data_IF_202021300381
#
_entry.id   IF_202021300381
#
_cell.length_a   1.000
_cell.length_b   1.000
_cell.length_c   1.000
_cell.angle_alpha   90.00
_cell.angle_beta   90.00
_cell.angle_gamma   90.00
#
_symmetry.space_group_name_H-M   'P 1'
#
loop_
_entity.id
_entity.type
_entity.pdbx_description
1 polymer ?
#
# COMPACT_ATOMS: atom_id res chain seq x y z
N UNK A 1 35.60 5.95 -13.82
CA UNK A 1 34.54 6.37 -13.29
C UNK A 1 34.43 7.46 -13.93
N UNK A 2 33.62 7.45 -15.12
CA UNK A 2 32.60 8.53 -14.92
C UNK A 2 31.25 8.06 -14.33
N UNK A 3 29.86 8.30 -14.53
CA UNK A 3 29.00 8.74 -13.31
C UNK A 3 28.08 7.40 -13.75
N UNK A 4 28.51 6.65 -14.97
CA UNK A 4 27.44 5.55 -15.34
C UNK A 4 28.60 4.49 -14.93
N UNK A 5 29.55 4.04 -14.95
CA UNK A 5 30.46 3.22 -14.28
C UNK A 5 29.81 3.01 -12.55
N UNK A 6 29.99 4.03 -12.15
CA UNK A 6 29.53 3.84 -10.64
C UNK A 6 28.33 3.45 -10.26
N UNK A 7 27.44 3.75 -11.50
CA UNK A 7 25.84 3.46 -10.84
C UNK A 7 25.39 2.02 -11.75
N UNK A 8 26.19 1.26 -12.46
CA UNK A 8 26.48 -0.06 -13.03
C UNK A 8 27.36 -0.68 -11.67
N UNK A 9 28.12 -0.44 -11.09
CA UNK A 9 28.57 -1.08 -9.65
C UNK A 9 27.71 -1.01 -9.03
N UNK A 10 26.92 0.07 -8.06
CA UNK A 10 25.95 0.28 -7.67
C UNK A 10 24.93 -0.78 -7.99
N UNK A 11 24.39 -0.88 -8.78
CA UNK A 11 23.25 -2.18 -9.55
C UNK A 11 23.91 -3.62 -9.36
N UNK A 12 24.86 -3.90 -9.71
CA UNK A 12 25.76 -4.93 -9.25
C UNK A 12 26.08 -5.61 -8.08
N UNK A 13 26.72 -4.46 -6.84
CA UNK A 13 26.11 -4.35 -5.74
C UNK A 13 25.09 -4.42 -4.87
N UNK A 14 24.02 -4.13 -5.49
CA UNK A 14 22.41 -4.36 -4.93
C UNK A 14 22.02 -5.90 -5.79
N UNK A 15 22.28 -6.48 -6.65
CA UNK A 15 22.24 -7.68 -7.01
C UNK A 15 23.08 -8.62 -6.07
N UNK A 16 24.05 -8.46 -5.99
CA UNK A 16 25.10 -9.73 -4.68
C UNK A 16 24.05 -9.55 -3.58
N UNK A 17 23.67 -7.85 -2.91
CA UNK A 17 23.04 -7.79 -1.70
C UNK A 17 21.84 -9.02 -1.53
N UNK A 18 20.86 -8.86 -2.76
CA UNK A 18 19.97 -9.06 -3.11
C UNK A 18 20.19 -10.79 -3.13
N UNK A 19 21.00 -11.31 -3.77
CA UNK A 19 21.06 -12.91 -3.70
C UNK A 19 21.89 -13.42 -2.72
N UNK A 20 22.78 -12.75 -1.61
CA UNK A 20 23.23 -12.65 -0.22
C UNK A 20 21.52 -13.18 1.03
N UNK A 21 20.77 -12.01 0.65
CA UNK A 21 19.32 -12.13 1.16
C UNK A 21 18.35 -13.35 0.83
N UNK A 22 18.65 -13.43 -0.27
CA UNK A 22 17.66 -14.84 -0.63
C UNK A 22 18.25 -16.23 -0.40
N UNK A 23 19.53 -15.90 0.02
CA UNK A 23 19.99 -17.46 0.58
C UNK A 23 20.07 -17.68 2.04
N UNK A 24 19.79 -16.47 2.61
CA UNK A 24 19.46 -15.77 3.87
C UNK A 24 17.90 -16.41 4.10
N UNK A 25 17.07 -16.21 3.83
CA UNK A 25 15.75 -16.40 3.82
C UNK A 25 15.71 -17.83 3.34
N UNK A 26 16.34 -18.70 2.24
CA UNK A 26 16.22 -20.17 2.06
C UNK A 26 17.12 -20.51 3.08
N UNK A 27 17.85 -20.21 4.06
CA UNK A 27 18.41 -20.90 4.99
C UNK A 27 17.21 -20.94 6.27
N UNK A 28 16.61 -19.99 6.26
CA UNK A 28 15.53 -19.14 7.47
C UNK A 28 14.39 -20.41 7.19
N UNK A 29 14.06 -20.54 5.88
CA UNK A 29 12.41 -21.14 5.65
C UNK A 29 13.06 -23.29 5.62
N UNK A 30 14.41 -23.03 5.72
CA UNK A 30 14.41 -24.35 5.75
C UNK A 30 14.95 -25.03 7.29
N UNK A 31 15.49 -24.21 8.12
CA UNK A 31 15.02 -24.34 9.22
C UNK A 31 13.95 -24.32 9.92
N UNK A 32 13.21 -23.88 9.17
CA UNK A 32 11.50 -23.44 9.64
C UNK A 32 11.09 -24.90 9.86
N UNK A 33 11.09 -25.28 8.12
CA UNK A 33 10.78 -26.61 7.44
C UNK A 33 10.77 -27.67 8.45
N UNK A 34 12.62 -27.67 8.72
CA UNK A 34 12.95 -28.66 9.84
C UNK A 34 12.43 -28.88 10.85
N UNK A 35 12.15 -27.88 11.69
CA UNK A 35 11.11 -27.31 13.13
C UNK A 35 9.85 -28.20 12.67
N UNK A 36 9.24 -28.20 12.24
CA UNK A 36 7.61 -27.97 12.04
C UNK A 36 7.47 -29.59 11.16
N UNK A 37 8.51 -29.90 10.15
CA UNK A 37 8.27 -30.91 9.97
C UNK A 37 8.80 -31.96 11.61
N UNK A 38 9.97 -31.83 12.65
CA UNK A 38 9.69 -32.60 13.50
C UNK A 38 8.58 -32.40 14.72
N UNK A 39 8.06 -31.23 15.03
CA UNK A 39 7.02 -31.17 15.79
C UNK A 39 5.50 -31.99 14.88
N UNK A 40 5.70 -32.06 13.73
CA UNK A 40 4.82 -32.98 12.73
C UNK A 40 5.51 -34.63 13.54
N UNK A 41 6.26 -35.36 13.68
CA UNK A 41 7.27 -36.48 13.75
C UNK A 41 6.68 -36.71 15.47
N UNK A 42 6.70 -35.55 16.58
CA UNK A 42 6.64 -35.31 17.78
C UNK A 42 5.14 -35.78 18.20
N UNK A 43 4.43 -35.98 17.20
CA UNK A 43 2.70 -36.41 17.22
C UNK A 43 1.86 -35.17 18.17
N UNK A 44 2.71 -33.85 18.15
CA UNK A 44 1.57 -32.58 19.09
C UNK A 44 0.17 -32.34 18.43
N UNK A 45 -0.72 -32.74 19.24
CA UNK A 45 -2.30 -32.82 18.86
C UNK A 45 -3.28 -31.58 20.04
N UNK A 46 -3.56 -30.56 19.32
CA UNK A 46 -4.32 -29.59 19.72
C UNK A 46 -5.12 -28.81 18.78
N UNK A 47 -5.84 -28.65 19.10
CA UNK A 47 -6.66 -27.31 17.81
C UNK A 47 -6.05 -26.73 17.48
N UNK A 48 -5.54 -25.59 18.25
CA UNK A 48 -4.74 -24.87 17.58
C UNK A 48 -3.37 -25.10 16.89
N UNK A 49 -3.20 -26.38 16.81
CA UNK A 49 -1.77 -27.34 16.19
C UNK A 49 -2.46 -27.51 14.98
N UNK A 50 -3.43 -28.05 14.97
CA UNK A 50 -4.14 -28.83 13.52
C UNK A 50 -4.10 -27.37 12.77
N UNK A 51 -4.86 -26.52 13.10
CA UNK A 51 -4.81 -25.23 12.42
C UNK A 51 -3.50 -24.81 11.42
N UNK A 52 -2.54 -24.57 13.01
CA UNK A 52 -1.49 -24.26 12.47
C UNK A 52 -0.59 -25.34 11.31
N UNK A 53 -0.97 -26.65 11.52
CA UNK A 53 -0.21 -27.47 10.83
C UNK A 53 -0.74 -27.72 9.58
N UNK A 54 -2.18 -27.43 9.17
CA UNK A 54 -2.89 -27.15 7.68
C UNK A 54 -2.30 -25.87 7.11
N UNK A 55 -2.71 -24.29 7.88
CA UNK A 55 -1.86 -23.75 7.52
C UNK A 55 -0.62 -23.34 6.93
N UNK A 56 0.67 -23.86 7.73
CA UNK A 56 1.78 -24.20 7.24
C UNK A 56 1.75 -25.58 6.15
N UNK A 57 1.04 -26.11 5.94
CA UNK A 57 1.23 -27.02 4.64
C UNK A 57 0.57 -25.96 3.21
N UNK A 58 0.12 -25.67 3.42
CA UNK A 58 -0.66 -24.53 2.47
C UNK A 58 0.47 -23.37 2.20
N UNK A 59 1.05 -22.73 3.59
CA UNK A 59 2.25 -21.71 3.29
C UNK A 59 3.50 -21.91 2.89
N UNK A 60 3.84 -23.69 2.71
CA UNK A 60 4.97 -24.11 2.31
C UNK A 60 5.79 -23.71 0.96
N UNK A 61 4.80 -23.85 0.36
CA UNK A 61 4.86 -23.51 -0.86
C UNK A 61 5.05 -22.14 -1.28
N UNK A 62 4.56 -20.95 -0.55
CA UNK A 62 5.07 -19.66 -1.03
C UNK A 62 6.23 -19.71 -0.15
N UNK A 63 6.76 -20.00 1.15
CA UNK A 63 7.41 -20.11 1.66
C UNK A 63 8.95 -20.27 0.56
N UNK A 64 8.71 -21.58 -0.18
CA UNK A 64 9.94 -21.93 -0.66
C UNK A 64 9.60 -20.96 -2.05
N UNK A 65 8.92 -20.65 -2.50
CA UNK A 65 9.37 -19.67 -3.68
C UNK A 65 9.91 -17.94 -3.32
N UNK A 66 9.59 -17.72 -2.21
CA UNK A 66 10.40 -16.71 -2.05
C UNK A 66 11.50 -16.06 -2.76
N UNK A 67 12.33 -17.30 -1.33
CA UNK A 67 14.00 -17.11 -2.20
C UNK A 67 14.15 -17.30 -3.81
N UNK A 68 13.27 -17.87 -4.28
CA UNK A 68 13.71 -18.52 -6.15
C UNK A 68 13.13 -16.73 -6.51
N UNK A 69 12.02 -16.06 -6.32
CA UNK A 69 11.81 -14.68 -6.93
C UNK A 69 12.84 -13.53 -6.37
N UNK A 70 13.53 -13.71 -5.10
CA UNK A 70 14.52 -12.83 -4.83
C UNK A 70 15.64 -12.87 -5.81
N UNK A 71 15.90 -14.49 -5.73
CA UNK A 71 17.26 -14.62 -6.88
C UNK A 71 17.04 -14.51 -8.21
N UNK A 72 15.45 -14.12 -8.63
CA UNK A 72 14.90 -14.18 -9.98
C UNK A 72 15.24 -12.59 -10.55
N UNK A 73 15.15 -11.68 -9.47
CA UNK A 73 15.02 -10.43 -9.41
C UNK A 73 16.74 -9.79 -9.26
N UNK A 74 17.41 -10.60 -8.61
CA UNK A 74 18.87 -10.49 -8.29
C UNK A 74 19.45 -10.65 -9.72
N UNK A 75 19.14 -11.87 -10.77
CA UNK A 75 19.69 -12.25 -11.85
C UNK A 75 19.04 -11.43 -12.49
N UNK A 76 18.01 -10.67 -12.94
CA UNK A 76 16.95 -9.85 -13.50
C UNK A 76 18.13 -8.00 -13.66
N UNK A 77 18.40 -7.78 -12.06
CA UNK A 77 19.53 -6.73 -11.76
C UNK A 77 20.92 -6.77 -12.61
N UNK A 78 21.20 -7.91 -12.71
CA UNK A 78 22.71 -8.28 -13.44
C UNK A 78 22.54 -7.93 -14.71
N UNK A 79 21.38 -9.04 -15.60
CA UNK A 79 21.48 -8.90 -16.67
C UNK A 79 21.11 -7.05 -17.42
N UNK A 80 19.82 -6.28 -16.52
CA UNK A 80 19.85 -5.22 -16.88
C UNK A 80 21.47 -4.56 -17.22
N UNK A 81 22.67 -4.55 -15.80
CA UNK A 81 23.66 -4.13 -15.69
C UNK A 81 24.71 -4.81 -16.80
N UNK A 82 24.83 -5.58 -17.03
CA UNK A 82 25.58 -6.21 -18.51
C UNK A 82 24.93 -5.42 -19.60
N UNK A 83 23.52 -5.46 -20.11
CA UNK A 83 23.00 -5.01 -21.31
C UNK A 83 23.23 -3.11 -21.65
N UNK A 84 23.30 -2.88 -19.91
CA UNK A 84 24.07 -1.52 -19.72
C UNK A 84 25.50 -1.25 -20.28
N UNK A 85 26.17 -2.03 -20.25
CA UNK A 85 27.67 -1.80 -20.25
C UNK A 85 27.78 -2.28 -21.69
N UNK A 86 27.26 -3.64 -22.44
CA UNK A 86 27.05 -3.43 -23.50
C UNK A 86 26.60 -2.52 -25.02
N UNK A 87 25.78 -2.20 -24.21
CA UNK A 87 24.87 -0.72 -25.09
C UNK A 87 26.04 0.13 -24.98
N UNK A 88 26.99 0.59 -24.31
CA UNK A 88 27.92 1.75 -23.81
C UNK A 88 28.90 1.36 -24.75
N UNK A 89 29.71 0.30 -24.54
CA UNK A 89 30.17 -0.34 -25.42
C UNK A 89 30.13 -0.30 -27.16
N UNK A 90 29.34 -0.54 -27.50
CA UNK A 90 28.60 -0.65 -29.28
C UNK A 90 28.70 1.33 -28.94
N UNK A 91 28.32 1.70 -28.39
CA UNK A 91 28.61 3.00 -28.66
C UNK A 91 29.39 3.82 -28.70
N UNK A 92 30.56 3.16 -27.97
CA UNK A 92 31.82 3.89 -28.06
C UNK A 92 32.41 3.16 -29.00
N UNK A 93 32.40 1.79 -29.56
CA UNK A 93 32.75 1.57 -31.12
C UNK A 93 31.92 2.01 -32.05
N UNK A 94 31.09 2.47 -32.25
CA UNK A 94 30.13 3.06 -33.34
C UNK A 94 30.78 4.78 -33.42
N UNK A 95 31.40 4.88 -32.25
CA UNK A 95 32.02 6.45 -32.69
C UNK A 95 33.56 6.16 -32.36
N UNK A 96 33.97 5.13 -32.65
CA UNK A 96 35.62 4.91 -33.16
C UNK A 96 36.08 4.81 -34.09
N UNK A 97 35.15 4.82 -35.28
CA UNK A 97 35.57 4.46 -36.68
C UNK A 97 35.70 6.17 -37.51
N UNK A 98 36.66 6.92 -37.19
CA UNK A 98 36.17 8.31 -38.09
C UNK A 98 37.70 8.56 -38.50
N UNK A 99 38.78 7.83 -39.03
CA UNK A 99 39.95 8.48 -39.62
C UNK A 99 40.33 7.52 -40.69
N UNK A 100 40.47 7.41 -42.03
CA UNK A 100 41.20 7.24 -42.83
C UNK A 100 40.77 7.95 -44.36
N UNK A 101 41.72 8.19 -45.18
CA UNK A 101 40.76 8.88 -46.29
C UNK A 101 41.13 7.85 -47.34
N UNK A 102 40.32 8.05 -48.72
CA UNK A 102 40.73 7.36 -49.92
C UNK A 102 38.96 7.12 -50.87
N UNK A 103 38.89 8.77 -51.27
CA UNK A 103 39.03 8.56 -52.67
C UNK A 103 37.92 7.96 -53.57
N UNK A 104 36.91 8.24 -54.78
CA UNK A 104 36.70 7.99 -56.21
C UNK A 104 35.59 7.22 -56.30
N UNK A 105 34.32 8.45 -56.33
CA UNK A 105 32.93 7.64 -57.10
C UNK A 105 32.16 6.50 -57.64
N UNK A 106 31.28 6.79 -58.06
CA UNK A 106 29.95 6.70 -59.18
C UNK A 106 29.36 5.08 -59.18
N UNK A 107 27.97 5.00 -58.89
CA UNK A 107 27.33 4.70 -59.72
C UNK A 107 25.74 4.54 -59.09
N UNK A 108 24.32 4.17 -59.39
CA UNK A 108 23.22 4.31 -59.18
C UNK A 108 22.62 3.41 -60.31
N UNK A 109 21.19 2.95 -59.76
CA UNK A 109 20.40 2.86 -58.43
C UNK A 109 19.72 1.46 -58.22
N UNK A 110 18.49 1.03 -58.07
CA UNK A 110 17.18 1.79 -58.31
C UNK A 110 15.87 1.05 -57.10
N UNK A 111 14.64 0.47 -57.23
CA UNK A 111 13.96 1.42 -57.06
C UNK A 111 12.54 1.07 -56.00
N UNK A 112 11.86 1.91 -55.65
CA UNK A 112 10.29 1.82 -54.82
C UNK A 112 9.80 0.86 -53.90
N UNK A 113 8.82 0.93 -53.01
CA UNK A 113 7.52 2.33 -53.81
C UNK A 113 7.41 3.00 -52.19
N UNK A 114 6.50 4.11 -52.20
CA UNK A 114 5.86 4.81 -51.42
C UNK A 114 4.13 4.76 -51.69
N UNK A 115 3.11 4.58 -50.45
CA UNK A 115 1.79 5.40 -51.05
C UNK A 115 1.67 7.05 -50.40
N UNK A 116 0.80 7.68 -50.69
CA UNK A 116 1.07 8.96 -50.36
C UNK A 116 -0.22 10.15 -49.93
N UNK A 117 -0.20 10.62 -49.15
CA UNK A 117 -1.08 11.71 -49.25
C UNK A 117 -2.31 11.75 -48.00
N UNK A 118 -2.46 12.62 -47.19
CA UNK A 118 -2.06 14.16 -47.64
C UNK A 118 -3.29 15.37 -47.22
N UNK A 119 -2.71 16.54 -46.36
CA UNK A 119 -3.33 17.69 -46.32
C UNK A 119 -3.36 18.54 -44.88
N UNK A 120 -3.12 19.63 -45.40
CA UNK A 120 -2.93 21.00 -45.15
C UNK A 120 -3.62 21.59 -45.22
N UNK A 121 -4.08 23.41 -44.75
CA UNK A 121 -2.60 24.30 -44.14
C UNK A 121 -2.95 25.14 -42.79
N UNK A 122 -2.21 25.38 -42.40
CA UNK A 122 -2.16 27.04 -41.66
C UNK A 122 -2.74 26.85 -40.24
N UNK A 123 -1.74 28.36 -39.61
CA UNK A 123 -0.88 29.31 -39.68
C UNK A 123 -1.05 29.78 -38.22
N UNK A 124 0.62 30.18 -37.90
CA UNK A 124 1.38 30.74 -37.75
C UNK A 124 1.19 31.66 -36.41
N UNK A 125 1.87 31.61 -35.49
CA UNK A 125 2.19 32.78 -33.81
C UNK A 125 3.18 32.56 -33.34
N UNK A 126 4.17 33.32 -33.78
CA UNK A 126 5.42 34.06 -33.28
C UNK A 126 5.03 34.04 -31.88
N UNK A 127 6.24 34.51 -30.80
CA UNK A 127 6.55 34.90 -29.69
C UNK A 127 7.91 34.45 -28.70
N UNK A 128 8.39 35.07 -28.37
CA UNK A 128 9.63 34.95 -27.29
C UNK A 128 9.85 36.37 -26.35
N UNK A 129 11.23 35.76 -25.84
CA UNK A 129 11.96 36.32 -24.72
C UNK A 129 11.64 36.51 -23.58
N UNK A 130 12.42 36.97 -22.31
CA UNK A 130 13.67 36.64 -22.09
C UNK A 130 13.30 35.69 -20.62
N UNK A 131 14.50 35.43 -20.24
CA UNK A 131 14.58 34.75 -19.04
C UNK A 131 15.18 36.24 -18.00
N UNK A 132 14.85 35.77 -16.74
CA UNK A 132 15.30 37.09 -15.36
C UNK A 132 16.87 36.99 -15.10
N UNK A 133 17.27 38.26 -14.57
CA UNK A 133 18.53 38.02 -14.11
C UNK A 133 18.98 37.36 -13.08
N UNK A 134 20.11 36.74 -12.85
CA UNK A 134 21.15 36.39 -11.42
C UNK A 134 21.69 37.78 -10.49
N UNK A 135 20.87 37.39 -9.56
CA UNK A 135 21.39 38.41 -8.23
C UNK A 135 22.35 37.93 -7.46
N UNK A 136 23.39 38.17 -7.10
CA UNK A 136 24.74 38.12 -6.53
C UNK A 136 24.19 39.08 -5.48
N UNK A 137 24.58 38.45 -4.00
CA UNK A 137 24.65 39.18 -2.71
C UNK A 137 24.97 38.52 -1.89
N UNK A 138 26.43 38.67 -1.77
CA UNK A 138 27.57 38.44 -0.93
C UNK A 138 27.14 39.23 0.67
N UNK A 139 27.18 38.72 1.82
CA UNK A 139 26.88 39.28 3.07
C UNK A 139 28.00 38.56 4.22
N UNK A 140 28.74 39.44 4.45
CA UNK A 140 29.75 38.66 5.99
C UNK A 140 29.39 39.17 7.04
N UNK A 141 29.34 38.17 8.23
CA UNK A 141 29.45 38.87 9.68
C UNK A 141 28.87 38.14 10.50
N UNK A 142 28.66 37.26 11.73
CA UNK A 142 30.15 37.44 12.07
C UNK A 142 30.76 38.17 13.72
N UNK A 143 29.65 37.22 14.52
CA UNK A 143 29.77 38.16 15.72
C UNK A 143 29.60 37.44 16.80
N UNK A 144 30.43 36.99 17.93
CA UNK A 144 30.20 36.10 19.25
C UNK A 144 29.99 37.18 20.68
N UNK A 145 29.83 36.82 21.66
CA UNK A 145 30.03 36.92 23.47
C UNK A 145 28.87 37.92 23.21
N UNK A 146 28.35 37.86 24.66
CA UNK A 146 28.04 37.14 25.71
C UNK A 146 26.94 37.63 26.65
N UNK A 147 26.60 36.84 27.80
CA UNK A 147 25.53 37.69 28.78
C UNK A 147 26.31 37.71 30.22
N UNK A 148 26.00 38.37 30.82
CA UNK A 148 25.53 38.49 31.78
C UNK A 148 23.99 39.53 32.50
N UNK A 149 23.57 39.47 33.63
CA UNK A 149 21.98 39.61 34.10
C UNK A 149 21.90 40.77 34.09
N UNK A 150 20.84 41.65 34.45
CA UNK A 150 19.89 42.58 35.64
C UNK A 150 18.69 42.20 35.99
N UNK A 151 18.94 42.80 37.32
CA UNK A 151 17.50 42.84 38.05
C UNK A 151 16.83 43.89 38.09
N UNK A 152 15.27 44.31 38.48
CA UNK A 152 14.71 45.48 38.79
C UNK A 152 13.68 44.98 38.45
N UNK A 153 12.45 44.85 39.08
CA UNK A 153 10.98 45.43 39.61
C UNK A 153 10.33 46.95 39.83
N UNK A 154 9.29 46.54 39.09
CA UNK A 154 8.29 47.88 39.78
C UNK A 154 7.69 48.64 38.93
N UNK A 155 6.05 48.59 39.11
CA UNK A 155 5.10 49.00 38.92
C UNK A 155 4.76 50.34 37.60
N UNK A 156 3.87 50.18 36.89
CA UNK A 156 2.69 50.58 36.57
C UNK A 156 2.44 51.97 35.97
N UNK A 157 2.07 52.36 34.89
CA UNK A 157 0.79 52.63 34.38
C UNK A 157 0.51 52.15 32.86
N UNK A 158 -0.90 52.39 32.83
CA UNK A 158 -1.52 51.95 31.57
C UNK A 158 -1.90 53.47 30.78
N UNK A 159 -2.03 52.20 28.92
CA UNK A 159 -2.35 52.58 27.74
C UNK A 159 -2.89 52.07 27.15
N UNK A 160 -4.18 52.15 26.67
CA UNK A 160 -5.09 51.63 25.70
C UNK A 160 -4.46 50.99 24.25
N UNK A 161 -3.72 49.87 24.22
CA UNK A 161 -3.48 49.13 22.95
C UNK A 161 -3.83 47.90 21.85
N UNK A 162 -4.25 47.95 20.87
CA UNK A 162 -4.83 46.50 20.69
C UNK A 162 -3.11 45.90 20.42
N UNK A 163 -2.71 44.47 21.15
CA UNK A 163 -1.95 43.71 21.08
C UNK A 163 -2.48 42.27 21.00
N UNK A 164 -2.14 41.61 19.68
CA UNK A 164 -2.03 39.94 19.15
C UNK A 164 -1.88 39.13 20.94
N UNK A 165 -2.40 38.14 20.34
CA UNK A 165 -1.85 37.42 22.31
C UNK A 165 -0.04 36.56 21.41
N UNK A 166 0.73 37.45 22.20
CA UNK A 166 1.85 36.71 22.29
C UNK A 166 2.00 35.04 23.01
N UNK A 167 1.93 33.93 22.48
CA UNK A 167 2.30 32.55 23.48
C UNK A 167 3.68 32.38 23.82
N UNK A 168 3.41 32.18 25.36
CA UNK A 168 5.31 31.50 25.33
C UNK A 168 5.46 29.97 25.74
N UNK A 169 6.13 29.19 25.60
CA UNK A 169 6.60 28.20 25.54
C UNK A 169 6.64 27.94 27.05
N UNK A 170 5.23 28.39 27.58
CA UNK A 170 5.40 27.65 29.05
C UNK A 170 3.77 27.91 29.56
N UNK A 171 2.89 27.75 28.73
CA UNK A 171 1.62 27.37 29.10
C UNK A 171 1.35 26.11 29.11
N UNK A 172 2.04 24.85 27.94
CA UNK A 172 1.89 23.86 27.80
C UNK A 172 2.30 22.88 29.02
N UNK A 173 1.87 22.92 30.20
CA UNK A 173 1.73 21.96 30.86
C UNK A 173 1.33 20.32 30.30
N UNK A 174 2.77 19.68 29.60
CA UNK A 174 2.09 18.36 28.50
C UNK A 174 1.43 17.72 29.11
N UNK A 175 0.39 16.87 28.76
CA UNK A 175 -0.48 15.80 29.54
C UNK A 175 -0.11 14.21 29.24
N UNK A 176 0.53 13.96 30.86
CA UNK A 176 0.70 12.59 30.69
C UNK A 176 -0.49 11.98 29.91
N UNK A 177 0.36 11.14 28.45
CA UNK A 177 -0.50 10.36 27.74
C UNK A 177 -1.49 9.54 28.17
N UNK A 178 -2.76 9.59 27.81
CA UNK A 178 -3.62 8.75 28.55
C UNK A 178 -3.57 7.29 27.95
N UNK A 179 -3.56 6.54 28.78
CA UNK A 179 -4.03 4.76 28.00
C UNK A 179 -4.99 4.88 26.69
N UNK A 180 -4.66 5.01 25.59
CA UNK A 180 -5.29 4.63 24.59
C UNK A 180 -5.99 3.25 24.48
N UNK A 181 -7.46 4.28 24.57
CA UNK A 181 -8.14 2.56 24.26
C UNK A 181 -8.49 1.77 23.29
N UNK A 182 -8.51 0.38 23.32
CA UNK A 182 -8.46 -0.78 21.53
C UNK A 182 -9.19 0.29 20.91
N UNK A 183 -9.00 -0.45 19.39
CA UNK A 183 -9.37 0.76 18.57
C UNK A 183 -10.68 -0.43 18.10
N UNK A 184 -11.85 0.71 18.19
CA UNK A 184 -13.65 0.58 17.89
C UNK A 184 -13.39 -1.43 17.25
N UNK A 185 -14.98 -1.70 17.08
CA UNK A 185 -15.16 -3.11 16.42
C UNK A 185 -15.58 -2.11 15.04
N UNK A 186 -15.32 -3.00 14.37
CA UNK A 186 -15.54 -2.62 12.69
C UNK A 186 -16.92 -2.16 12.42
N UNK A 187 -18.00 -2.82 13.11
CA UNK A 187 -19.33 -2.48 13.40
C UNK A 187 -19.54 -1.07 14.15
N UNK A 188 -18.66 -0.92 15.04
CA UNK A 188 -19.41 0.36 15.85
C UNK A 188 -19.08 1.87 14.57
N UNK A 189 -18.24 1.89 13.41
CA UNK A 189 -18.01 3.35 12.69
C UNK A 189 -17.41 2.30 11.31
N UNK A 190 -18.23 2.83 9.92
CA UNK A 190 -18.08 2.17 8.83
C UNK A 190 -18.26 3.40 8.06
N UNK A 191 -17.65 4.28 7.28
CA UNK A 191 -18.47 5.19 6.19
C UNK A 191 -19.18 4.80 5.60
N UNK A 192 -20.16 5.53 4.43
CA UNK A 192 -21.00 5.27 3.51
C UNK A 192 -20.36 4.68 2.28
N UNK A 193 -18.93 4.84 1.98
CA UNK A 193 -18.26 4.08 0.92
C UNK A 193 -17.95 3.01 1.05
N UNK A 194 -17.78 2.34 1.76
CA UNK A 194 -17.10 1.33 2.91
C UNK A 194 -18.17 0.23 3.21
N UNK A 195 -19.48 0.84 3.32
CA UNK A 195 -20.70 0.22 3.54
C UNK A 195 -21.18 -1.08 2.64
N UNK A 196 -20.91 -1.17 1.44
CA UNK A 196 -20.87 -2.34 0.69
C UNK A 196 -20.19 -3.28 1.57
N UNK A 197 -18.68 -3.13 1.45
CA UNK A 197 -18.01 -3.91 2.25
C UNK A 197 -17.97 -4.95 2.97
N UNK A 198 -19.00 -4.03 4.34
CA UNK A 198 -19.29 -4.38 5.86
C UNK A 198 -20.29 -5.40 5.33
N UNK A 199 -21.40 -4.62 4.29
CA UNK A 199 -22.12 -5.63 4.18
C UNK A 199 -22.38 -7.19 3.24
N UNK A 200 -21.51 -7.15 2.26
CA UNK A 200 -20.48 -7.85 1.92
C UNK A 200 -20.00 -9.24 2.61
N UNK A 201 -19.22 -8.67 3.86
CA UNK A 201 -18.70 -9.15 4.47
C UNK A 201 -19.70 -10.05 5.53
N UNK A 202 -20.64 -9.26 5.90
CA UNK A 202 -21.53 -10.09 6.98
C UNK A 202 -22.46 -11.08 5.64
N UNK A 203 -22.75 -10.57 4.57
CA UNK A 203 -23.21 -11.89 3.44
C UNK A 203 -22.80 -13.19 3.79
N UNK A 204 -21.06 -12.78 3.46
CA UNK A 204 -20.36 -14.16 3.53
C UNK A 204 -20.27 -14.76 4.84
N UNK A 205 -20.56 -14.21 6.28
CA UNK A 205 -20.09 -14.93 7.24
C UNK A 205 -21.71 -15.23 7.57
N UNK A 206 -22.49 -15.01 6.88
CA UNK A 206 -23.98 -15.88 6.98
C UNK A 206 -24.02 -16.78 6.28
N UNK A 207 -23.04 -16.74 4.97
CA UNK A 207 -23.03 -17.74 3.93
C UNK A 207 -22.06 -19.32 4.60
N UNK A 208 -21.35 -18.53 5.34
CA UNK A 208 -20.23 -19.51 5.96
C UNK A 208 -21.18 -20.61 6.49
N UNK A 209 -21.86 -19.94 8.27
CA UNK A 209 -22.42 -20.81 8.85
C UNK A 209 -23.28 -21.64 8.42
N UNK A 210 -24.07 -21.02 7.15
CA UNK A 210 -25.13 -21.86 6.15
C UNK A 210 -23.99 -23.18 5.73
N UNK A 211 -23.14 -22.66 4.88
CA UNK A 211 -22.12 -23.62 4.49
C UNK A 211 -21.74 -24.92 5.50
N UNK A 212 -21.01 -24.30 6.26
CA UNK A 212 -21.10 -25.11 7.81
C UNK A 212 -22.59 -26.49 7.81
N UNK A 213 -23.24 -25.79 8.38
CA UNK A 213 -24.73 -26.94 8.39
C UNK A 213 -24.61 -27.71 7.31
N UNK A 214 -24.51 -26.97 6.22
CA UNK A 214 -24.72 -28.44 4.94
C UNK A 214 -23.65 -29.67 4.82
N UNK A 215 -22.15 -29.22 5.17
CA UNK A 215 -21.37 -30.05 5.63
C UNK A 215 -21.55 -30.89 6.72
N UNK A 216 -22.09 -30.46 8.03
CA UNK A 216 -22.42 -31.33 8.98
C UNK A 216 -23.80 -32.40 8.98
N UNK A 217 -24.64 -31.82 7.79
CA UNK A 217 -25.59 -32.45 7.48
C UNK A 217 -25.39 -33.91 6.48
N UNK A 218 -23.86 -33.36 5.70
CA UNK A 218 -23.82 -34.31 4.48
C UNK A 218 -22.64 -35.28 5.19
N UNK A 219 -21.93 -34.97 6.38
CA UNK A 219 -20.82 -35.88 6.98
C UNK A 219 -22.05 -36.79 7.92
N UNK A 220 -22.93 -35.93 8.25
CA UNK A 220 -24.14 -37.47 9.30
C UNK A 220 -24.66 -38.49 8.58
N UNK A 221 -25.09 -37.77 7.27
CA UNK A 221 -25.71 -38.79 6.26
C UNK A 221 -24.83 -39.98 5.51
N UNK A 222 -23.57 -39.28 5.23
CA UNK A 222 -22.30 -40.25 4.80
C UNK A 222 -22.46 -41.23 5.91
N UNK A 223 -22.19 -40.79 7.57
CA UNK A 223 -22.11 -41.87 8.55
C UNK A 223 -23.21 -42.90 8.36
N UNK A 224 -24.44 -42.11 8.16
CA UNK A 224 -25.74 -42.91 8.48
C UNK A 224 -25.68 -44.29 7.58
N UNK A 225 -25.03 -43.91 5.80
CA UNK A 225 -25.47 -44.79 4.95
C UNK A 225 -24.10 -45.66 4.93
N UNK A 226 -22.31 -45.19 5.57
CA UNK A 226 -21.94 -46.22 5.94
C UNK A 226 -22.02 -47.61 6.69
N UNK A 227 -22.99 -46.78 8.09
CA UNK A 227 -23.38 -47.56 9.02
C UNK A 227 -24.49 -48.29 8.61
N UNK A 228 -25.56 -48.70 7.56
CA UNK A 228 -26.02 -49.21 6.82
C UNK A 228 -25.51 -50.21 6.13
N UNK A 229 -24.43 -49.97 5.15
CA UNK A 229 -23.54 -50.54 4.53
C UNK A 229 -22.65 -51.75 5.30
N UNK A 230 -22.02 -51.35 6.43
CA UNK A 230 -21.64 -52.36 7.55
C UNK A 230 -22.49 -52.95 8.39
N UNK A 231 -23.79 -52.88 8.62
CA UNK A 231 -24.45 -53.63 8.88
C UNK A 231 -25.39 -54.60 8.40
N UNK A 232 -24.89 -54.31 6.69
CA UNK A 232 -25.21 -55.31 5.68
C UNK A 232 -24.68 -56.49 5.23
N UNK A 233 -23.11 -55.84 5.40
CA UNK A 233 -22.00 -56.55 5.39
C UNK A 233 -21.90 -57.64 6.50
N UNK A 234 -22.07 -57.44 7.51
CA UNK A 234 -22.24 -58.18 8.95
C UNK A 234 -23.48 -59.63 8.74
N UNK A 235 -24.46 -58.77 8.22
CA UNK A 235 -25.94 -59.88 8.43
C UNK A 235 -24.99 -61.37 7.08
N UNK A 236 -25.14 -60.55 5.79
CA UNK A 236 -24.28 -61.35 4.59
C UNK A 236 -23.50 -62.38 5.34
N UNK A 237 -22.40 -61.97 6.22
CA UNK A 237 -21.27 -62.88 6.91
C UNK A 237 -21.48 -64.09 7.89
N UNK A 238 -22.89 -63.48 8.52
CA UNK A 238 -23.81 -64.51 9.56
C UNK A 238 -24.94 -65.14 8.65
N UNK A 239 -25.19 -65.10 7.81
CA UNK A 239 -25.82 -65.75 7.23
C UNK A 239 -25.98 -66.91 5.94
N UNK A 240 -24.90 -66.64 5.42
CA UNK A 240 -24.25 -67.61 4.68
C UNK A 240 -25.01 -67.94 2.88
N UNK A 241 -25.62 -66.92 3.04
CA UNK A 241 -26.55 -66.94 2.01
C UNK A 241 -25.94 -65.37 0.76
N UNK A 242 -26.34 -65.84 -0.76
CA UNK A 242 -26.17 -64.95 -1.55
C UNK A 242 -26.06 -63.73 -1.61
N UNK A 243 -25.20 -62.96 -2.21
CA UNK A 243 -25.38 -61.30 -2.51
C UNK A 243 -26.64 -60.44 -2.97
N UNK A 244 -27.12 -59.64 -2.19
CA UNK A 244 -28.01 -58.79 -2.96
C UNK A 244 -27.11 -57.54 -3.50
N UNK A 245 -26.19 -58.33 -4.40
CA UNK A 245 -24.93 -57.36 -4.62
C UNK A 245 -25.43 -55.53 -5.92
N UNK A 246 -26.63 -55.97 -5.98
CA UNK A 246 -26.86 -54.46 -6.57
C UNK A 246 -27.12 -53.01 -5.20
N UNK A 247 -27.54 -53.73 -3.95
CA UNK A 247 -28.04 -52.58 -3.17
C UNK A 247 -26.75 -52.23 -2.67
N UNK A 248 -25.27 -53.27 -2.39
CA UNK A 248 -24.02 -52.42 -1.57
C UNK A 248 -23.48 -51.65 -2.68
N UNK A 249 -23.72 -51.95 -3.96
CA UNK A 249 -22.95 -50.80 -5.04
C UNK A 249 -23.61 -49.70 -4.92
N UNK A 250 -24.96 -49.81 -4.85
CA UNK A 250 -26.12 -48.32 -5.17
C UNK A 250 -26.07 -47.28 -3.45
N UNK A 251 -24.93 -48.31 -2.40
CA UNK A 251 -24.77 -47.54 -1.35
C UNK A 251 -22.95 -46.88 -1.13
N UNK A 252 -22.30 -47.88 -2.06
CA UNK A 252 -21.23 -47.80 -2.13
C UNK A 252 -20.94 -46.27 -2.97
N UNK A 253 -22.29 -46.46 -4.15
CA UNK A 253 -22.22 -45.36 -5.27
C UNK A 253 -22.84 -43.94 -4.84
N UNK A 254 -23.99 -44.32 -3.54
CA UNK A 254 -24.28 -43.08 -2.79
C UNK A 254 -23.25 -42.52 -1.56
N UNK A 255 -22.34 -43.21 -1.14
CA UNK A 255 -21.46 -43.01 -0.55
C UNK A 255 -19.85 -42.07 -0.77
N UNK A 256 -19.95 -42.35 -1.93
CA UNK A 256 -18.73 -41.89 -2.84
C UNK A 256 -19.68 -40.35 -3.72
N UNK A 257 -20.96 -40.54 -4.21
CA UNK A 257 -21.21 -39.25 -4.03
C UNK A 257 -20.96 -38.01 -3.14
N UNK A 258 -21.78 -38.61 -1.67
CA UNK A 258 -21.76 -38.05 -0.93
C UNK A 258 -19.99 -37.17 -0.07
N UNK A 259 -19.30 -37.97 -0.33
CA UNK A 259 -17.85 -38.00 -0.23
C UNK A 259 -17.35 -36.51 -1.33
N UNK A 260 -17.66 -36.91 -2.44
CA UNK A 260 -17.53 -35.91 -3.51
C UNK A 260 -18.75 -34.50 -3.21
N UNK A 261 -19.61 -34.68 -2.72
CA UNK A 261 -20.40 -33.26 -1.98
C UNK A 261 -19.21 -32.99 -0.88
N UNK A 262 -18.93 -33.37 0.19
CA UNK A 262 -18.35 -33.18 1.13
C UNK A 262 -16.95 -32.20 0.93
N UNK A 263 -16.43 -32.78 -0.37
CA UNK A 263 -15.17 -32.31 -0.70
C UNK A 263 -15.71 -30.78 -0.91
N UNK A 264 -16.65 -30.57 -2.19
CA UNK A 264 -16.72 -29.22 -2.45
C UNK A 264 -17.37 -28.30 -1.61
N UNK A 265 -18.24 -28.86 -0.66
CA UNK A 265 -18.37 -28.15 0.35
C UNK A 265 -17.32 -27.84 1.83
N UNK A 266 -16.34 -28.41 1.68
CA UNK A 266 -14.96 -27.90 2.15
C UNK A 266 -14.24 -27.02 1.70
N UNK A 267 -14.33 -27.30 -0.06
CA UNK A 267 -13.81 -26.10 -0.95
C UNK A 267 -14.41 -24.79 -0.72
N UNK A 268 -15.60 -24.90 -0.82
CA UNK A 268 -16.56 -23.90 -0.56
C UNK A 268 -16.53 -22.97 0.66
N UNK A 269 -16.60 -23.67 1.81
CA UNK A 269 -16.06 -22.98 2.97
C UNK A 269 -14.96 -22.49 3.01
N UNK A 270 -13.28 -23.43 2.48
CA UNK A 270 -12.16 -22.23 2.80
C UNK A 270 -12.40 -21.18 2.03
N UNK A 271 -13.03 -20.94 0.99
CA UNK A 271 -12.71 -19.66 -0.30
C UNK A 271 -13.51 -18.77 0.50
N UNK A 272 -14.61 -18.87 0.87
CA UNK A 272 -15.46 -18.45 1.69
C UNK A 272 -14.77 -17.81 2.94
N UNK A 273 -13.82 -18.72 4.14
CA UNK A 273 -12.89 -18.15 4.86
C UNK A 273 -11.40 -17.20 4.73
N UNK A 274 -11.47 -17.44 3.31
CA UNK A 274 -10.15 -16.00 2.49
C UNK A 274 -10.99 -15.11 2.64
N UNK A 275 -12.12 -14.87 1.43
CA UNK A 275 -12.75 -14.29 1.20
C UNK A 275 -13.05 -13.17 2.26
N UNK A 276 -13.61 -13.75 3.70
CA UNK A 276 -14.11 -13.15 4.70
C UNK A 276 -12.82 -12.17 5.27
N UNK A 277 -11.32 -12.91 5.13
CA UNK A 277 -10.22 -12.45 5.46
C UNK A 277 -10.12 -11.28 4.64
N UNK A 278 -10.05 -11.23 3.29
CA UNK A 278 -9.84 -10.06 2.75
C UNK A 278 -10.61 -8.78 3.24
N UNK A 279 -11.99 -8.93 3.10
CA UNK A 279 -12.92 -8.08 3.38
C UNK A 279 -12.70 -7.61 4.86
N UNK A 280 -12.32 -8.19 6.11
CA UNK A 280 -11.93 -8.13 7.07
C UNK A 280 -10.45 -7.18 7.11
N UNK A 281 -9.73 -7.77 6.52
CA UNK A 281 -8.49 -7.08 6.37
C UNK A 281 -8.54 -5.49 6.09
N UNK A 282 -9.21 -5.09 4.63
CA UNK A 282 -9.51 -4.05 4.23
C UNK A 282 -10.57 -3.00 4.99
N UNK A 283 -11.30 -3.52 5.59
CA UNK A 283 -11.95 -3.09 6.27
C UNK A 283 -11.45 -2.56 7.82
N UNK A 284 -10.44 -3.37 8.27
CA UNK A 284 -9.81 -2.73 9.36
C UNK A 284 -8.78 -1.30 9.17
N UNK A 285 -8.31 -1.31 7.62
CA UNK A 285 -7.56 -0.43 7.06
C UNK A 285 -8.07 1.17 7.10
N UNK A 286 -9.26 1.23 6.96
CA UNK A 286 -10.05 2.11 6.67
C UNK A 286 -10.84 2.50 8.02
N UNK A 287 -10.88 1.66 9.11
CA UNK A 287 -11.52 1.25 10.03
C UNK A 287 -10.92 2.88 11.23
N UNK A 288 -11.82 3.48 12.34
CA UNK A 288 -11.04 4.22 13.33
C UNK A 288 -10.10 3.97 13.67
N UNK A 289 -9.08 4.25 13.97
CA UNK A 289 -7.77 4.08 15.39
C UNK A 289 -8.39 4.33 16.09
N UNK A 290 -7.15 3.40 17.53
CA UNK A 290 -7.26 3.19 18.60
C UNK A 290 -7.78 4.82 19.38
N UNK A 291 -8.85 5.02 20.39
CA UNK A 291 -8.84 6.72 20.94
C UNK A 291 -9.90 7.20 20.29
N UNK A 292 -10.21 6.74 19.03
CA UNK A 292 -11.69 7.94 18.44
C UNK A 292 -12.95 7.81 19.05
N UNK A 293 -12.84 9.15 18.49
CA UNK A 293 -14.60 9.91 18.94
C UNK A 293 -15.19 9.32 17.50
N UNK A 294 -16.13 8.28 18.11
CA UNK A 294 -17.28 7.94 16.85
C UNK A 294 -18.09 9.20 16.48
N UNK A 295 -18.43 9.80 16.89
CA UNK A 295 -19.18 11.07 17.33
C UNK A 295 -19.25 11.90 16.24
N UNK A 296 -17.30 12.70 17.24
CA UNK A 296 -16.64 13.80 16.32
C UNK A 296 -16.31 13.03 14.39
N UNK A 297 -16.27 11.50 14.49
CA UNK A 297 -15.78 11.30 13.22
C UNK A 297 -16.99 11.19 12.53
N UNK A 298 -18.60 10.82 12.68
CA UNK A 298 -19.10 10.39 12.08
C UNK A 298 -19.85 12.05 12.27
N UNK A 299 -19.53 13.37 12.53
CA UNK A 299 -19.61 14.48 12.17
C UNK A 299 -18.89 15.08 11.23
N UNK A 300 -18.17 14.76 10.80
CA UNK A 300 -17.14 14.77 9.79
C UNK A 300 -17.31 14.57 8.41
N UNK A 301 -18.24 13.02 8.22
CA UNK A 301 -19.04 12.80 6.95
C UNK A 301 -19.59 13.39 6.77
N UNK A 302 -19.92 13.81 5.56
CA UNK A 302 -20.22 14.79 4.20
C UNK A 302 -20.09 16.47 4.85
N UNK A 303 -18.99 16.64 5.76
CA UNK A 303 -18.98 17.57 6.07
C UNK A 303 -17.72 18.39 5.29
N UNK A 304 -17.74 19.75 5.63
CA UNK A 304 -16.49 20.65 4.88
C UNK A 304 -15.37 21.22 5.98
N UNK A 305 -14.33 21.11 5.42
CA UNK A 305 -12.84 22.33 6.13
C UNK A 305 -13.58 23.13 6.33
N UNK A 306 -13.08 23.91 7.85
CA UNK A 306 -13.77 25.12 8.18
C UNK A 306 -13.32 26.17 7.50
N UNK A 307 -14.36 27.24 7.00
CA UNK A 307 -13.92 28.08 6.23
C UNK A 307 -12.10 29.15 6.96
N UNK A 308 -12.26 28.82 8.31
CA UNK A 308 -10.86 29.46 8.89
C UNK A 308 -9.73 28.84 8.31
N UNK A 309 -9.60 27.11 8.16
CA UNK A 309 -8.65 26.25 7.82
C UNK A 309 -8.48 26.78 6.46
N UNK A 310 -9.68 27.06 5.54
CA UNK A 310 -9.11 27.41 4.35
C UNK A 310 -8.91 28.84 3.67
N UNK A 311 -8.69 29.59 4.56
CA UNK A 311 -8.56 30.85 5.10
C UNK A 311 -6.65 30.48 4.95
N UNK A 312 -6.49 30.26 6.29
CA UNK A 312 -5.21 30.32 7.01
C UNK A 312 -4.20 29.59 6.20
N UNK A 313 -5.26 28.30 5.42
CA UNK A 313 -3.86 27.81 4.59
C UNK A 313 -3.60 28.44 2.88
N UNK A 314 -4.87 29.22 2.74
CA UNK A 314 -4.37 30.08 1.73
C UNK A 314 -3.06 30.53 1.91
N UNK A 315 -2.10 30.49 0.96
CA UNK A 315 -0.89 31.44 0.82
C UNK A 315 -0.59 31.74 -0.30
N UNK A 316 0.10 33.40 -1.08
CA UNK A 316 0.06 33.74 -2.27
C UNK A 316 1.82 33.32 -2.70
N UNK A 317 2.72 32.38 -2.18
CA UNK A 317 3.74 31.81 -2.29
C UNK A 317 3.97 30.58 -2.74
N UNK A 318 2.54 29.89 -2.75
CA UNK A 318 2.20 28.15 -2.65
C UNK A 318 3.07 27.83 -1.92
N UNK A 319 3.64 28.27 -0.77
CA UNK A 319 4.04 27.41 0.35
C UNK A 319 3.36 26.13 1.02
N UNK A 320 1.95 26.32 1.18
CA UNK A 320 0.90 25.73 1.81
C UNK A 320 0.07 25.09 0.89
N UNK A 321 -0.37 25.52 -0.95
CA UNK A 321 -1.32 25.41 -1.09
C UNK A 321 -1.86 24.19 -1.76
N UNK A 322 -1.06 23.30 -1.58
CA UNK A 322 -0.95 21.64 -1.30
C UNK A 322 -2.24 21.45 -0.44
N UNK A 323 -1.90 22.19 0.76
CA UNK A 323 -2.71 21.45 1.79
C UNK A 323 -3.84 22.31 2.23
N UNK A 324 -3.95 23.40 1.40
CA UNK A 324 -5.10 23.92 0.86
C UNK A 324 -5.87 23.65 0.00
N UNK A 325 -5.48 22.52 -0.69
CA UNK A 325 -6.08 22.12 -2.23
C UNK A 325 -6.49 20.89 -1.47
N UNK A 326 -6.03 20.36 -0.74
CA UNK A 326 -6.81 18.68 0.44
C UNK A 326 -7.82 19.18 1.43
N UNK A 327 -7.57 20.26 1.77
CA UNK A 327 -8.28 20.97 2.30
C UNK A 327 -10.11 21.43 2.00
N UNK A 328 -10.02 21.52 0.41
CA UNK A 328 -11.08 22.27 -0.49
C UNK A 328 -11.70 20.90 -0.99
N UNK A 329 -11.51 19.86 -1.14
CA UNK A 329 -11.74 19.02 -1.16
C UNK A 329 -12.78 17.42 -0.21
N UNK A 330 -12.03 17.50 0.99
CA UNK A 330 -12.55 16.64 1.42
C UNK A 330 -12.51 17.36 3.46
N UNK A 331 -13.26 16.89 4.40
CA UNK A 331 -13.15 17.36 5.60
C UNK A 331 -11.41 17.31 6.31
N UNK A 332 -10.95 18.45 6.51
CA UNK A 332 -9.93 18.27 7.17
C UNK A 332 -10.10 19.22 8.55
N UNK A 333 -10.08 18.14 10.14
CA UNK A 333 -10.39 19.56 11.23
C UNK A 333 -9.16 20.11 11.62
N UNK A 334 -9.54 20.89 12.69
CA UNK A 334 -7.86 21.45 13.22
C UNK A 334 -6.90 20.47 13.00
N UNK A 335 -5.88 21.05 13.75
CA UNK A 335 -4.82 20.46 14.21
C UNK A 335 -3.85 20.19 13.19
N UNK A 336 -4.51 18.87 12.14
CA UNK A 336 -3.82 18.48 11.12
C UNK A 336 -3.24 19.54 9.61
N UNK A 337 -3.83 20.45 9.84
CA UNK A 337 -3.52 21.10 8.41
C UNK A 337 -2.26 22.42 8.71
N UNK A 338 -1.26 22.17 8.80
CA UNK A 338 0.11 22.66 8.83
C UNK A 338 0.97 22.47 7.73
N UNK A 339 2.36 22.41 7.19
CA UNK A 339 3.43 21.78 7.00
C UNK A 339 3.33 20.47 6.17
N UNK A 340 3.09 19.86 4.82
CA UNK A 340 2.59 19.00 4.86
C UNK A 340 3.03 17.64 5.18
N UNK A 341 4.50 17.82 5.46
CA UNK A 341 5.55 16.49 5.90
C UNK A 341 4.77 16.31 7.58
N UNK A 342 4.92 17.58 8.30
CA UNK A 342 4.03 17.28 9.50
C UNK A 342 2.61 16.15 10.12
N UNK A 343 2.02 16.22 8.43
CA UNK A 343 0.63 15.50 8.99
C UNK A 343 0.12 14.48 9.70
N UNK A 344 0.89 13.36 9.28
CA UNK A 344 1.46 12.08 10.48
C UNK A 344 1.23 12.64 11.74
N UNK A 345 2.01 13.44 11.76
CA UNK A 345 2.61 13.24 13.54
C UNK A 345 1.69 14.51 14.23
N UNK A 346 1.22 14.97 13.22
CA UNK A 346 -0.37 15.97 13.76
C UNK A 346 -1.77 14.97 14.10
N UNK A 347 -1.83 14.17 12.99
CA UNK A 347 -2.87 13.07 13.35
C UNK A 347 -2.43 11.98 14.43
N UNK A 348 -1.39 11.91 14.81
CA UNK A 348 -1.02 11.41 16.08
C UNK A 348 -0.52 11.52 17.55
N UNK A 349 -1.02 13.29 17.08
CA UNK A 349 -1.39 13.89 18.68
C UNK A 349 -3.36 14.51 18.70
N UNK A 350 -3.76 13.91 17.52
CA UNK A 350 -4.87 14.07 17.88
C UNK A 350 -6.09 12.41 17.58
N UNK A 351 -6.08 11.66 18.52
CA UNK A 351 -6.28 10.08 18.34
C UNK A 351 -7.86 10.07 18.38
N UNK A 352 -8.60 11.25 18.87
CA UNK A 352 -9.94 11.43 18.62
C UNK A 352 -10.14 11.66 17.39
N UNK A 353 -9.59 12.08 16.29
CA UNK A 353 -9.63 11.77 14.71
C UNK A 353 -9.46 10.45 14.38
N UNK A 354 -9.38 9.60 14.99
CA UNK A 354 -9.17 8.24 13.99
C UNK A 354 -8.18 7.61 13.27
N UNK A 355 -7.36 8.63 12.81
CA UNK A 355 -6.69 8.67 11.47
C UNK A 355 -5.64 7.30 11.54
N UNK A 356 -5.69 6.54 10.44
CA UNK A 356 -4.54 5.75 10.05
C UNK A 356 -3.39 5.81 9.64
N UNK A 357 -1.91 5.67 9.46
CA UNK A 357 -0.88 5.37 8.61
C UNK A 357 -1.20 4.03 8.04
N UNK A 358 -0.27 4.40 6.46
CA UNK A 358 0.01 2.88 5.96
C UNK A 358 0.43 3.63 4.75
N UNK A 359 0.85 2.32 4.47
CA UNK A 359 1.82 2.57 2.83
C UNK A 359 0.95 2.51 1.79
N UNK A 360 -0.04 1.83 1.77
CA UNK A 360 -1.15 1.18 0.70
C UNK A 360 -1.99 2.10 0.25
N UNK A 361 -1.64 2.79 -1.00
CA UNK A 361 -2.72 3.81 -1.44
C UNK A 361 -4.30 3.79 -2.17
N UNK A 362 -4.97 4.06 -1.22
CA UNK A 362 -6.46 3.99 -0.89
C UNK A 362 -7.08 5.19 -1.65
N UNK A 363 -8.44 5.10 -2.18
CA UNK A 363 -9.51 6.17 -2.71
C UNK A 363 -9.41 7.01 -1.38
N UNK A 364 -9.60 8.19 -1.08
CA UNK A 364 -9.71 8.99 0.02
C UNK A 364 -9.26 9.30 0.36
N UNK A 365 -7.58 8.44 0.55
CA UNK A 365 -6.51 8.90 1.34
C UNK A 365 -6.07 10.30 1.01
N UNK A 366 -4.62 10.66 1.53
CA UNK A 366 -4.30 11.69 1.53
C UNK A 366 -2.78 11.04 1.57
N UNK A 367 -2.15 11.33 0.34
CA UNK A 367 -0.46 10.67 0.66
C UNK A 367 0.23 12.24 1.13
N UNK A 368 1.44 11.62 1.93
CA UNK A 368 2.18 12.74 2.38
C UNK A 368 3.55 12.25 1.65
N UNK A 369 4.31 12.98 1.72
CA UNK A 369 5.57 13.56 0.74
C UNK A 369 6.44 13.96 1.57
N UNK A 370 7.16 13.20 2.41
CA UNK A 370 8.47 13.96 3.04
C UNK A 370 9.52 14.98 2.61
N UNK A 371 10.16 15.96 2.90
CA UNK A 371 11.26 16.77 2.31
C UNK A 371 12.47 16.20 1.73
N UNK A 372 12.56 14.86 1.63
CA UNK A 372 13.58 13.81 1.09
C UNK A 372 12.96 13.78 -0.22
N UNK A 373 11.42 13.75 -0.14
CA UNK A 373 11.27 13.31 -1.59
C UNK A 373 11.38 13.81 -2.72
N UNK A 374 11.80 13.51 -4.17
CA UNK A 374 12.15 14.29 -5.29
C UNK A 374 11.23 14.82 -5.61
N UNK A 375 9.55 14.92 -5.72
CA UNK A 375 8.68 15.70 -5.80
C UNK A 375 8.02 17.17 -4.71
N UNK A 376 8.75 16.81 -3.32
CA UNK A 376 8.28 17.60 -2.39
C UNK A 376 9.24 18.91 -2.65
N UNK A 377 8.57 19.93 -1.37
CA UNK A 377 9.38 21.28 -1.45
C UNK A 377 10.63 20.59 -0.09
N UNK A 378 11.48 21.35 -0.18
CA UNK A 378 12.43 21.05 0.71
C UNK A 378 13.11 21.09 2.35
N UNK A 379 11.49 21.97 2.99
CA UNK A 379 11.16 22.17 4.43
C UNK A 379 9.87 22.06 4.19
N UNK A 380 9.17 21.80 3.21
CA UNK A 380 7.17 21.53 4.09
C UNK A 380 6.69 20.33 3.68
N UNK A 381 7.48 19.63 2.35
CA UNK A 381 6.52 18.14 1.83
C UNK A 381 5.92 18.69 1.20
N UNK A 382 4.99 17.65 1.08
CA UNK A 382 3.88 17.54 0.07
C UNK A 382 2.99 17.04 0.19
N UNK A 383 1.33 17.33 -0.62
CA UNK A 383 0.42 17.03 -0.53
C UNK A 383 -0.33 16.63 -0.95
N UNK A 384 -0.76 15.33 -1.41
CA UNK A 384 -1.76 14.93 -2.81
C UNK A 384 -2.81 13.61 -2.18
N UNK A 385 -4.25 14.27 -2.66
CA UNK A 385 -5.34 13.56 -2.85
C UNK A 385 -5.68 12.49 -3.95
N UNK A 386 -5.71 11.15 -3.42
CA UNK A 386 -6.03 9.72 -3.75
C UNK A 386 -7.05 9.93 -4.61
N UNK A 387 -7.58 10.47 -5.58
CA UNK A 387 -8.87 10.35 -6.35
C UNK A 387 -9.08 8.44 -6.78
N UNK A 388 -8.36 7.71 -7.19
CA UNK A 388 -8.70 6.50 -6.97
C UNK A 388 -7.56 5.61 -7.34
N UNK A 389 -7.32 4.22 -7.35
CA UNK A 389 -6.37 3.31 -7.46
C UNK A 389 -6.73 2.71 -8.50
N UNK A 390 -6.58 2.19 -9.70
CA UNK A 390 -7.32 1.50 -11.01
C UNK A 390 -6.61 -0.24 -10.66
N UNK A 391 -7.49 -1.09 -11.22
CA UNK A 391 -7.21 -2.83 -11.31
C UNK A 391 -5.56 -2.93 -11.36
N UNK A 392 -4.78 -2.13 -11.70
CA UNK A 392 -3.41 -3.08 -12.49
C UNK A 392 -2.18 -2.36 -11.07
N UNK A 393 -3.27 -1.44 -9.99
CA UNK A 393 -2.49 -1.00 -8.77
C UNK A 393 -1.68 0.54 -9.56
N UNK A 394 -2.10 1.46 -10.17
CA UNK A 394 -1.51 2.42 -10.89
C UNK A 394 -2.48 3.43 -9.80
N UNK A 395 -2.08 4.53 -8.88
CA UNK A 395 -2.11 5.58 -8.13
C UNK A 395 -2.65 6.60 -9.23
N UNK A 396 -3.86 7.18 -8.75
CA UNK A 396 -4.61 8.54 -9.30
C UNK A 396 -4.26 9.48 -8.83
N UNK A 397 -3.86 10.81 -8.85
CA UNK A 397 -3.44 11.96 -7.85
C UNK A 397 -3.75 13.22 -7.97
N UNK A 398 -4.43 14.24 -7.13
CA UNK A 398 -4.46 15.52 -7.50
C UNK A 398 -3.48 16.94 -6.55
N UNK A 399 -3.32 17.41 -6.80
CA UNK A 399 -2.51 18.71 -5.98
C UNK A 399 -2.41 20.32 -6.54
N UNK A 400 -2.62 20.99 -5.69
CA UNK A 400 -2.69 22.25 -6.36
C UNK A 400 -2.13 22.36 -7.82
N UNK A 401 -1.41 22.39 -8.33
CA UNK A 401 -0.55 22.46 -9.54
C UNK A 401 -1.42 21.25 -10.91
N UNK A 402 -1.75 19.63 -10.37
CA UNK A 402 -2.67 18.97 -10.84
C UNK A 402 -3.87 19.04 -10.52
N UNK A 403 -4.71 19.96 -11.12
CA UNK A 403 -6.04 20.06 -10.66
C UNK A 403 -6.79 18.84 -11.30
N UNK A 404 -7.30 18.41 -11.95
CA UNK A 404 -7.45 17.25 -12.84
C UNK A 404 -6.82 15.80 -12.08
N UNK A 405 -7.43 14.89 -12.34
CA UNK A 405 -6.44 13.31 -11.77
C UNK A 405 -5.68 12.79 -12.46
N UNK A 406 -4.47 12.87 -12.25
CA UNK A 406 -3.60 12.59 -12.89
C UNK A 406 -2.31 11.42 -12.41
N UNK A 407 -1.70 10.60 -13.00
CA UNK A 407 -0.95 9.50 -13.13
C UNK A 407 0.03 9.71 -12.04
N UNK A 408 0.37 9.38 -10.81
CA UNK A 408 0.97 9.48 -10.00
C UNK A 408 3.16 9.33 -10.55
N UNK A 409 3.17 8.19 -11.17
CA UNK A 409 4.03 7.76 -12.00
C UNK A 409 4.20 8.35 -13.37
N UNK A 410 3.59 9.92 -13.13
CA UNK A 410 3.55 11.09 -14.39
C UNK A 410 3.99 12.09 -13.68
N UNK A 411 4.49 12.04 -12.52
CA UNK A 411 5.02 13.43 -11.83
C UNK A 411 6.44 12.92 -10.82
N UNK A 412 6.15 11.78 -10.59
CA UNK A 412 7.84 11.19 -10.02
C UNK A 412 7.99 9.91 -10.47
N UNK A 413 9.19 9.42 -10.19
CA UNK A 413 9.66 7.99 -10.84
C UNK A 413 9.99 7.26 -8.99
N UNK A 414 9.67 8.31 -8.15
CA UNK A 414 9.37 7.38 -6.93
C UNK A 414 8.14 7.83 -6.11
N UNK A 415 7.25 5.99 -6.18
CA UNK A 415 6.19 6.01 -6.10
C UNK A 415 5.76 5.20 -5.08
N UNK A 416 6.47 5.12 -4.33
CA UNK A 416 6.56 4.37 -3.09
C UNK A 416 7.92 4.25 -2.36
N UNK A 417 8.19 4.43 -0.77
CA UNK A 417 9.16 3.97 0.04
C UNK A 417 8.82 4.88 1.26
N UNK A 418 10.10 4.80 1.85
CA UNK A 418 9.84 5.85 3.49
C UNK A 418 9.43 6.39 3.52
N UNK A 419 9.89 7.75 2.48
CA UNK A 419 9.23 9.15 2.46
C UNK A 419 8.12 9.16 1.63
N UNK A 420 6.95 8.24 1.45
CA UNK A 420 5.29 8.32 1.55
C UNK A 420 4.66 7.49 2.56
N UNK A 421 4.14 8.75 2.99
CA UNK A 421 2.78 7.83 3.60
C UNK A 421 1.22 7.85 3.53
N UNK A 422 0.53 7.10 3.54
CA UNK A 422 -0.75 7.55 3.03
C UNK A 422 -1.54 7.73 4.71
N UNK A 423 -2.66 8.83 4.95
CA UNK A 423 -3.15 9.53 5.47
C UNK A 423 -4.49 8.08 5.56
N UNK A 424 -5.04 7.54 6.23
CA UNK A 424 -6.19 7.38 5.97
C UNK A 424 -7.35 7.65 7.03
N UNK A 425 -8.29 8.53 6.55
CA UNK A 425 -9.27 9.58 7.25
C UNK A 425 -10.72 8.75 7.11
N UNK A 426 -11.12 8.26 8.25
CA UNK A 426 -12.35 7.32 8.20
C UNK A 426 -13.84 7.58 8.10
N UNK A 427 -13.84 8.98 7.54
CA UNK A 427 -14.67 9.26 7.05
C UNK A 427 -14.86 9.89 5.17
N UNK A 428 -13.61 9.55 4.93
CA UNK A 428 -13.57 9.78 3.44
C UNK A 428 -12.84 8.61 2.74
N UNK A 429 -11.85 7.86 3.34
CA UNK A 429 -10.90 6.37 2.59
C UNK A 429 -11.98 5.56 2.26
N UNK A 430 -10.93 4.94 1.60
CA UNK A 430 -12.51 3.66 0.66
C UNK A 430 -11.29 2.54 0.60
N UNK A 431 -11.54 1.32 1.41
CA UNK A 431 -11.36 0.26 1.55
C UNK A 431 -10.60 -1.49 0.51
#
# INVERSE_FOLDING_TARGET
MSTLEARISELRAAADSLGVTAENVRGAVSTAHTLIDGLLVLGFQSPAATVFFETYRRERTVMDTWPEELDRFARSLNQAADAIEDAVQQEMESSGVGADDGDSTDSLPPPVPVPTGGGAPGSSGTGGSPPPSSGTGGGTGGGSFGGVPFTGSGSSRGGSGSSAPTFTASDFDDPEPQPVGPPPPLEAYTNRANTELLTQMQQQQAELETSRTNLDRLTTRRGELQSELDDLLSRMNSAGGVTPNARIRGLQEQIAALDSEISGAQDHINDLQLSIQDLETRLERVSPAAGADLELIASLEDSQTSQAILNATRQADNSVNCVNWVCSRMPIPPGIPNNAYLWPENALAHPEYGIRMGDVPLAGSVMVMQPEHPFADDRFGHVLFVERVDNNGNVWVTDNFNHEPVLLSSLTDVTSGPDITYMYFPWETQG
#
